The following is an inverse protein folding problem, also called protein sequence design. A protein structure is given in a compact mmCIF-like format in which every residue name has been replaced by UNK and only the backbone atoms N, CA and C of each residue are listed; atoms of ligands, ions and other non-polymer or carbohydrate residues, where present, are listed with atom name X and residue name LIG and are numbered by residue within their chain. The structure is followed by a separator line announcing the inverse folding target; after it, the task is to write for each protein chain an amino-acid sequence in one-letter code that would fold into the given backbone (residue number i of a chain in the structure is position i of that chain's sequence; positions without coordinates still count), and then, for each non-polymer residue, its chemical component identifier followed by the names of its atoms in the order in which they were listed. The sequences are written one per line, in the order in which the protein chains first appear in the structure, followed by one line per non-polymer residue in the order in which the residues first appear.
data_IF_668645191872
#
_entry.id   IF_668645191872
#
_cell.length_a   1.000
_cell.length_b   1.000
_cell.length_c   1.000
_cell.angle_alpha   90.00
_cell.angle_beta   90.00
_cell.angle_gamma   90.00
#
_symmetry.space_group_name_H-M   'P 1'
#
loop_
_entity.id
_entity.type
_entity.pdbx_description
1 polymer ?
#
# COMPACT_ATOMS: atom_id res chain seq x y z
N UNK A 1 -41.68 50.06 18.97
CA UNK A 1 -41.43 50.70 17.91
C UNK A 1 -40.71 49.92 16.83
N UNK A 2 -41.77 49.86 15.49
CA UNK A 2 -40.82 48.46 14.96
C UNK A 2 -39.87 48.65 13.84
N UNK A 3 -38.32 48.41 13.96
CA UNK A 3 -38.01 47.99 12.48
C UNK A 3 -37.19 46.96 12.06
N UNK A 4 -37.68 45.85 12.14
CA UNK A 4 -37.11 44.55 11.38
C UNK A 4 -36.69 45.10 9.89
N UNK A 5 -35.30 45.05 9.55
CA UNK A 5 -34.50 45.03 8.18
C UNK A 5 -34.45 43.69 8.01
N UNK A 6 -35.42 43.07 7.08
CA UNK A 6 -35.51 41.85 6.27
C UNK A 6 -34.48 42.29 5.06
N UNK A 7 -33.47 41.58 4.98
CA UNK A 7 -32.41 41.95 3.84
C UNK A 7 -32.99 40.69 3.23
N UNK A 8 -33.22 40.75 1.72
CA UNK A 8 -33.75 39.89 1.35
C UNK A 8 -32.45 38.90 0.58
N UNK A 9 -32.33 37.79 0.78
CA UNK A 9 -31.17 36.60 -0.21
C UNK A 9 -30.94 37.21 -1.79
N UNK A 10 -30.16 37.02 -2.44
CA UNK A 10 -29.86 36.66 -3.83
C UNK A 10 -28.72 35.64 -4.01
N UNK A 11 -29.10 34.81 -3.69
CA UNK A 11 -27.99 33.11 -4.33
C UNK A 11 -28.37 33.37 -5.90
N UNK A 12 -26.80 33.51 -6.03
CA UNK A 12 -26.55 33.11 -7.44
C UNK A 12 -25.70 31.48 -7.55
N UNK A 13 -26.88 30.56 -8.34
CA UNK A 13 -26.14 29.53 -8.61
C UNK A 13 -25.60 29.37 -9.92
N UNK A 14 -23.91 28.73 -10.08
CA UNK A 14 -23.49 29.02 -10.99
C UNK A 14 -23.61 27.60 -11.72
N UNK A 15 -24.46 26.82 -12.74
CA UNK A 15 -24.47 25.56 -13.42
C UNK A 15 -23.24 25.67 -13.94
N UNK A 16 -21.76 25.01 -13.85
CA UNK A 16 -21.01 24.05 -14.56
C UNK A 16 -21.70 23.02 -14.90
N UNK A 17 -22.83 22.92 -16.69
CA UNK A 17 -22.42 21.85 -16.80
C UNK A 17 -21.25 21.23 -17.51
N UNK A 18 -20.71 19.78 -17.40
CA UNK A 18 -19.52 19.07 -17.65
C UNK A 18 -20.04 19.02 -19.14
N UNK A 19 -19.05 19.48 -20.26
CA UNK A 19 -19.05 18.78 -21.37
C UNK A 19 -17.81 18.60 -21.59
N UNK A 20 -17.66 16.88 -22.17
CA UNK A 20 -16.82 16.22 -22.86
C UNK A 20 -17.48 14.91 -23.01
N UNK A 21 -17.75 14.83 -24.07
CA UNK A 21 -18.18 13.75 -25.01
C UNK A 21 -16.84 13.14 -25.33
N UNK A 22 -16.68 11.88 -25.14
CA UNK A 22 -15.60 11.04 -25.95
C UNK A 22 -16.46 9.61 -25.62
N UNK A 23 -16.10 8.94 -27.31
CA UNK A 23 -17.06 8.61 -28.05
C UNK A 23 -16.73 6.72 -27.27
N UNK A 24 -17.82 5.88 -27.50
CA UNK A 24 -17.51 4.56 -27.79
C UNK A 24 -17.43 3.86 -29.02
N UNK A 25 -16.41 3.36 -28.40
CA UNK A 25 -15.48 2.35 -29.73
C UNK A 25 -15.15 1.26 -29.59
N UNK A 26 -16.48 0.30 -29.83
CA UNK A 26 -16.24 -1.29 -29.29
C UNK A 26 -15.23 -1.93 -30.30
N UNK A 27 -14.25 -2.08 -30.07
CA UNK A 27 -13.12 -3.19 -30.62
C UNK A 27 -13.98 -4.32 -30.97
N UNK A 28 -13.93 -4.86 -32.06
CA UNK A 28 -14.79 -6.41 -32.85
C UNK A 28 -14.25 -7.16 -32.02
N UNK A 29 -15.43 -8.23 -31.44
CA UNK A 29 -14.52 -9.92 -31.08
C UNK A 29 -14.51 -10.68 -32.14
N UNK A 30 -13.35 -10.55 -32.64
CA UNK A 30 -12.48 -11.96 -33.56
C UNK A 30 -12.92 -13.26 -32.93
N UNK A 31 -13.51 -13.99 -33.33
CA UNK A 31 -14.17 -16.06 -33.05
C UNK A 31 -13.28 -16.44 -33.07
N UNK A 32 -12.72 -17.93 -32.84
CA UNK A 32 -12.44 -18.99 -33.65
C UNK A 32 -10.68 -19.50 -33.71
N UNK A 33 -10.19 -20.22 -33.77
CA UNK A 33 -10.95 -21.82 -33.59
C UNK A 33 -9.84 -22.73 -32.64
N UNK A 34 -10.70 -23.41 -31.86
CA UNK A 34 -9.68 -24.89 -31.30
C UNK A 34 -8.86 -25.46 -32.35
N UNK A 35 -7.65 -25.93 -31.43
CA UNK A 35 -7.15 -27.25 -31.87
C UNK A 35 -6.81 -28.12 -30.56
N UNK A 36 -7.26 -29.29 -30.29
CA UNK A 36 -7.10 -30.24 -29.10
C UNK A 36 -5.69 -31.42 -29.99
N UNK A 37 -4.13 -31.39 -29.35
CA UNK A 37 -4.19 -32.42 -29.33
C UNK A 37 -3.45 -33.30 -27.70
N UNK A 38 -3.81 -33.93 -27.88
CA UNK A 38 -4.13 -35.02 -26.57
C UNK A 38 -2.56 -35.35 -26.40
N UNK A 39 -1.57 -35.89 -25.26
CA UNK A 39 -1.03 -36.87 -25.00
C UNK A 39 -1.17 -36.81 -23.47
N UNK A 40 -1.00 -38.49 -22.90
CA UNK A 40 -1.45 -38.22 -21.66
C UNK A 40 -0.79 -38.41 -20.76
N UNK A 41 -1.38 -38.56 -19.28
CA UNK A 41 -0.70 -38.21 -17.82
C UNK A 41 0.39 -39.66 -17.29
N UNK A 42 1.21 -38.81 -16.54
CA UNK A 42 2.24 -39.89 -15.42
C UNK A 42 2.25 -39.02 -14.37
N UNK A 43 2.40 -39.51 -13.55
CA UNK A 43 2.04 -39.11 -12.29
C UNK A 43 3.37 -39.05 -11.01
N UNK A 44 2.96 -38.33 -10.14
CA UNK A 44 3.47 -37.91 -8.74
C UNK A 44 5.39 -37.31 -8.77
N UNK A 45 5.37 -35.94 -8.64
CA UNK A 45 5.72 -35.56 -7.10
C UNK A 45 4.73 -34.94 -5.85
N UNK A 46 4.51 -35.31 -5.01
CA UNK A 46 3.78 -34.38 -3.58
C UNK A 46 5.15 -34.11 -3.01
N UNK A 47 5.09 -32.46 -3.21
CA UNK A 47 6.40 -31.52 -2.18
C UNK A 47 5.02 -30.61 -2.16
N UNK A 48 4.54 -30.51 -0.40
CA UNK A 48 3.67 -29.28 0.14
C UNK A 48 4.73 -28.51 0.11
N UNK A 49 4.49 -27.75 -0.78
CA UNK A 49 5.12 -26.47 -1.12
C UNK A 49 3.50 -25.46 -0.89
N UNK A 50 3.46 -25.26 0.57
CA UNK A 50 2.13 -24.30 0.66
C UNK A 50 2.77 -23.17 -0.03
N UNK A 51 1.71 -22.42 -0.92
CA UNK A 51 2.07 -21.11 -1.62
C UNK A 51 2.27 -20.08 -1.31
N UNK A 52 3.28 -19.44 -1.25
CA UNK A 52 3.93 -18.77 -0.60
C UNK A 52 3.15 -17.43 -1.29
N UNK A 53 2.32 -16.69 -0.44
CA UNK A 53 1.62 -15.92 -1.24
C UNK A 53 2.19 -14.56 -1.92
N UNK A 54 2.15 -14.62 -3.08
CA UNK A 54 3.31 -13.90 -3.70
C UNK A 54 2.36 -12.61 -3.61
N UNK A 55 3.44 -11.58 -3.01
CA UNK A 55 2.09 -10.08 -2.62
C UNK A 55 3.30 -9.68 -3.99
N UNK A 56 1.29 -8.97 -4.29
CA UNK A 56 1.63 -8.01 -5.21
C UNK A 56 2.05 -6.52 -4.88
N UNK A 57 3.58 -5.96 -5.33
CA UNK A 57 3.54 -4.95 -4.76
C UNK A 57 2.54 -3.92 -5.38
N UNK A 58 2.14 -3.01 -4.00
CA UNK A 58 1.35 -1.54 -4.41
C UNK A 58 2.43 -0.52 -4.83
N UNK A 59 2.32 -0.07 -6.47
CA UNK A 59 3.70 0.47 -6.73
C UNK A 59 3.05 1.68 -7.08
N UNK A 60 3.69 2.50 -6.48
CA UNK A 60 2.67 4.09 -7.31
C UNK A 60 3.83 4.59 -7.44
N UNK A 61 4.59 5.01 -8.46
CA UNK A 61 5.68 5.55 -9.30
C UNK A 61 6.15 7.14 -8.69
N UNK A 62 6.67 7.69 -7.18
CA UNK A 62 8.15 7.04 -7.38
C UNK A 62 8.40 6.22 -5.99
N UNK A 63 7.43 5.75 -5.44
CA UNK A 63 7.23 4.60 -4.28
C UNK A 63 6.51 3.32 -4.52
N UNK A 64 6.91 2.35 -3.95
CA UNK A 64 6.51 1.23 -3.88
C UNK A 64 6.47 1.06 -2.12
N UNK A 65 5.53 -0.46 -1.86
CA UNK A 65 5.28 -0.74 -0.72
C UNK A 65 5.07 -2.32 -0.61
N UNK A 66 5.50 -2.87 -0.02
CA UNK A 66 5.90 -4.49 0.09
C UNK A 66 5.23 -4.61 1.62
N UNK A 67 4.23 -5.97 1.75
CA UNK A 67 3.98 -5.82 3.01
C UNK A 67 3.98 -8.29 2.99
N UNK A 68 5.25 -8.70 3.39
CA UNK A 68 5.60 -9.71 3.55
C UNK A 68 5.48 -10.28 5.00
N UNK A 69 5.49 -11.79 5.04
CA UNK A 69 5.81 -12.66 6.24
C UNK A 69 7.32 -13.02 6.12
N UNK A 70 8.09 -13.03 7.47
CA UNK A 70 9.43 -13.39 7.76
C UNK A 70 9.28 -14.78 8.37
N UNK A 71 10.44 -15.28 8.75
CA UNK A 71 11.19 -15.84 9.94
C UNK A 71 10.30 -15.70 11.20
N UNK A 72 10.07 -14.27 11.61
CA UNK A 72 10.04 -13.79 12.76
C UNK A 72 8.76 -12.53 13.09
N UNK A 73 8.53 -12.32 11.89
CA UNK A 73 7.18 -11.46 12.07
C UNK A 73 6.62 -10.91 10.51
N UNK A 74 5.88 -10.33 10.81
CA UNK A 74 5.23 -9.53 9.59
C UNK A 74 5.96 -8.07 9.03
N UNK A 75 6.15 -8.41 8.02
CA UNK A 75 7.20 -7.92 7.68
C UNK A 75 7.14 -6.32 6.28
N UNK A 76 7.44 -5.08 6.79
CA UNK A 76 6.92 -4.18 5.63
C UNK A 76 7.87 -3.68 5.36
N UNK A 77 8.68 -3.39 3.70
CA UNK A 77 9.67 -2.82 3.35
C UNK A 77 8.58 -1.70 2.42
N UNK A 78 9.55 -0.50 2.42
CA UNK A 78 9.20 0.57 1.36
C UNK A 78 10.64 1.05 0.81
N UNK A 79 10.51 1.50 -0.49
CA UNK A 79 11.44 1.94 -1.28
C UNK A 79 10.92 3.59 -1.74
N UNK A 80 11.83 3.94 -1.91
CA UNK A 80 11.57 5.55 -3.30
C UNK A 80 12.79 5.65 -3.87
N UNK A 81 12.32 5.99 -5.39
CA UNK A 81 13.08 5.60 -6.35
C UNK A 81 12.70 6.92 -7.36
N UNK A 82 13.41 8.30 -7.48
CA UNK A 82 12.72 9.06 -8.21
C UNK A 82 14.49 9.69 -9.00
N UNK A 83 14.55 8.87 -9.94
CA UNK A 83 15.84 9.38 -10.83
C UNK A 83 16.49 10.77 -10.96
N UNK A 84 17.55 11.46 -11.09
CA UNK A 84 17.87 12.48 -10.93
C UNK A 84 17.70 13.64 -9.54
N UNK A 85 16.87 13.01 -8.73
CA UNK A 85 16.55 14.08 -7.15
C UNK A 85 17.42 13.10 -6.36
N UNK A 86 18.51 14.47 -5.92
CA UNK A 86 19.17 13.93 -4.56
C UNK A 86 18.21 13.96 -3.29
N UNK A 87 18.08 12.95 -2.67
CA UNK A 87 16.93 12.74 -1.52
C UNK A 87 17.63 13.37 -0.18
N UNK A 88 17.33 14.36 0.41
CA UNK A 88 17.50 15.03 1.58
C UNK A 88 17.33 14.75 2.57
N UNK A 89 16.15 14.40 2.67
CA UNK A 89 15.07 13.80 3.80
C UNK A 89 14.22 12.99 4.19
N UNK A 90 14.39 11.62 4.93
CA UNK A 90 12.82 10.64 4.69
C UNK A 90 12.39 10.99 5.75
N UNK A 91 10.98 11.34 6.07
CA UNK A 91 10.23 11.22 6.97
C UNK A 91 8.97 10.63 6.73
N UNK A 92 8.83 9.58 7.36
CA UNK A 92 7.81 8.57 6.65
C UNK A 92 7.24 7.87 7.85
N UNK A 93 6.03 7.32 8.11
CA UNK A 93 5.29 6.78 9.07
C UNK A 93 4.54 5.08 8.32
N UNK A 94 4.85 3.84 8.73
CA UNK A 94 4.72 2.71 8.28
C UNK A 94 3.83 2.13 9.34
N UNK A 95 2.37 2.48 9.47
CA UNK A 95 1.37 1.71 10.32
C UNK A 95 0.76 0.60 9.79
N UNK A 96 1.00 -0.59 10.89
CA UNK A 96 0.77 -1.92 10.67
C UNK A 96 -0.29 -1.80 10.78
N UNK A 97 -1.92 -1.96 10.12
CA UNK A 97 -3.18 -1.89 10.31
C UNK A 97 -3.65 -3.50 10.30
N UNK A 98 -5.08 -3.44 11.29
CA UNK A 98 -5.73 -5.16 11.44
C UNK A 98 -7.22 -4.49 11.22
N UNK A 99 -7.94 -5.76 11.00
CA UNK A 99 -9.20 -6.07 11.00
C UNK A 99 -9.68 -7.05 11.60
N UNK A 100 -10.09 -8.00 12.41
CA UNK A 100 -10.86 -9.25 12.53
C UNK A 100 -11.45 -9.47 11.19
N UNK A 101 -12.30 -9.32 10.58
CA UNK A 101 -13.46 -9.80 9.93
C UNK A 101 -12.95 -8.68 8.46
N UNK A 102 -13.57 -9.50 7.26
CA UNK A 102 -13.68 -8.06 6.34
C UNK A 102 -14.42 -6.91 6.20
N UNK A 103 -15.41 -7.05 6.74
CA UNK A 103 -16.75 -5.72 7.29
C UNK A 103 -16.32 -5.07 8.54
N UNK A 104 -15.06 -5.45 9.04
CA UNK A 104 -14.68 -4.25 10.06
C UNK A 104 -13.95 -3.25 9.35
N UNK A 105 -13.74 -1.96 9.95
CA UNK A 105 -12.94 -1.35 9.90
C UNK A 105 -11.38 -1.34 10.05
N UNK A 106 -10.61 -0.82 9.28
CA UNK A 106 -9.10 -1.05 9.53
C UNK A 106 -8.43 -0.28 11.07
N UNK A 107 -8.13 -0.87 11.64
CA UNK A 107 -7.75 -0.09 13.06
C UNK A 107 -5.81 -0.23 13.14
N UNK A 108 -5.38 0.95 13.26
CA UNK A 108 -4.03 1.02 13.28
C UNK A 108 -3.34 -0.11 15.41
N UNK A 109 -2.78 -0.65 14.75
CA UNK A 109 -2.57 -1.62 15.74
C UNK A 109 -0.79 -1.56 16.22
N UNK A 110 -0.06 -1.02 14.94
CA UNK A 110 1.75 -0.88 15.78
C UNK A 110 2.02 0.20 14.65
N UNK A 111 3.00 1.37 14.98
CA UNK A 111 3.77 1.68 13.87
C UNK A 111 5.28 1.68 14.04
N UNK A 112 6.08 2.41 12.72
CA UNK A 112 7.24 2.54 12.64
C UNK A 112 7.60 3.57 12.12
N UNK A 113 8.45 4.41 12.48
CA UNK A 113 8.67 5.84 12.09
C UNK A 113 9.99 5.44 11.39
N UNK A 114 10.55 6.17 10.44
CA UNK A 114 11.59 6.36 9.56
C UNK A 114 11.95 7.90 8.98
N UNK A 115 12.77 8.62 9.98
CA UNK A 115 13.00 9.96 10.34
C UNK A 115 14.81 10.24 10.18
N UNK A 116 15.12 10.15 8.88
CA UNK A 116 16.61 10.54 9.00
C UNK A 116 17.02 11.40 7.72
N UNK A 117 18.13 11.92 7.26
CA UNK A 117 19.02 13.06 6.33
C UNK A 117 18.93 11.73 5.36
N UNK A 118 18.71 12.15 4.00
CA UNK A 118 18.76 10.77 2.81
C UNK A 118 20.43 11.02 2.58
N UNK A 119 21.03 9.83 2.20
CA UNK A 119 22.08 9.57 1.42
C UNK A 119 22.53 10.38 0.59
N UNK A 120 22.41 11.48 0.07
CA UNK A 120 22.11 12.30 -1.53
C UNK A 120 22.10 11.43 -3.06
N UNK A 121 21.43 10.17 -3.16
CA UNK A 121 21.08 9.13 -3.91
C UNK A 121 20.20 9.66 -4.54
N UNK A 122 19.60 8.48 -5.74
CA UNK A 122 18.23 9.25 -5.88
C UNK A 122 17.33 8.03 -5.12
N UNK A 123 17.83 7.27 -4.51
CA UNK A 123 17.15 5.97 -3.97
C UNK A 123 17.18 6.15 -2.47
N UNK A 124 16.41 5.67 -1.62
CA UNK A 124 16.23 5.17 -0.21
C UNK A 124 15.07 3.96 0.06
N UNK A 125 15.48 3.51 0.88
CA UNK A 125 14.44 2.13 1.13
C UNK A 125 14.86 1.99 2.90
N UNK A 126 14.08 1.19 3.40
CA UNK A 126 14.05 0.83 4.61
C UNK A 126 12.75 -0.04 5.03
N UNK A 127 12.55 -0.91 6.19
CA UNK A 127 12.37 -1.89 6.60
C UNK A 127 12.24 -1.93 7.90
N UNK A 128 10.43 -2.78 8.10
CA UNK A 128 10.41 -2.46 9.99
C UNK A 128 9.80 -3.96 10.00
N UNK A 129 9.69 -4.65 11.35
CA UNK A 129 9.52 -6.15 11.44
C UNK A 129 8.60 -5.82 12.61
N UNK A 130 6.93 -6.10 12.32
CA UNK A 130 6.38 -5.95 13.24
C UNK A 130 5.28 -7.47 13.61
N UNK A 131 4.95 -7.58 15.36
CA UNK A 131 5.04 -8.64 15.72
C UNK A 131 3.94 -8.89 16.02
N UNK A 132 2.59 -9.22 15.45
CA UNK A 132 0.98 -9.03 15.83
C UNK A 132 1.25 -10.55 16.49
N UNK A 133 -0.03 -10.38 17.46
CA UNK A 133 -0.53 -11.65 18.61
C UNK A 133 -1.71 -12.33 18.28
N UNK A 134 -2.74 -11.75 17.35
CA UNK A 134 -3.92 -11.75 17.14
C UNK A 134 -4.03 -12.40 15.63
N UNK A 135 -5.01 -13.64 15.44
CA UNK A 135 -5.56 -13.86 14.38
C UNK A 135 -6.63 -12.94 13.23
N UNK A 136 -5.90 -12.49 12.71
CA UNK A 136 -7.24 -12.02 11.39
C UNK A 136 -6.60 -11.13 9.92
N UNK A 137 -6.96 -9.89 9.28
CA UNK A 137 -5.99 -9.41 8.36
C UNK A 137 -5.48 -8.11 8.32
N UNK A 138 -4.37 -8.34 8.23
CA UNK A 138 -3.25 -7.36 8.07
C UNK A 138 -3.03 -6.62 7.09
N UNK A 139 -2.74 -5.39 7.05
CA UNK A 139 -2.24 -4.31 6.06
C UNK A 139 -1.09 -2.97 6.27
N UNK A 140 -0.16 -3.12 5.38
CA UNK A 140 0.72 -1.32 6.02
C UNK A 140 -0.44 -0.32 5.54
N UNK A 141 -0.22 0.31 5.68
CA UNK A 141 -0.48 2.10 5.69
C UNK A 141 0.78 2.98 5.63
N UNK A 142 1.68 3.21 4.35
CA UNK A 142 2.87 4.02 4.62
C UNK A 142 1.98 5.34 4.54
N UNK A 143 2.79 6.33 4.94
CA UNK A 143 2.26 8.26 5.18
C UNK A 143 3.68 8.64 5.47
N UNK A 144 3.69 10.42 4.74
CA UNK A 144 4.58 10.81 5.10
C UNK A 144 5.44 11.25 3.85
N UNK A 145 6.80 12.15 4.09
CA UNK A 145 7.39 12.59 2.31
C UNK A 145 8.59 12.46 2.65
N UNK A 146 9.19 12.31 1.09
CA UNK A 146 10.44 12.32 0.84
C UNK A 146 11.54 13.46 0.24
N UNK A 147 12.04 14.32 0.71
CA UNK A 147 12.63 15.69 0.44
C UNK A 147 13.59 15.13 -0.77
N UNK A 148 13.97 15.95 -1.37
CA UNK A 148 15.49 16.08 -2.33
C UNK A 148 15.28 17.73 -2.68
N UNK A 149 16.56 17.72 -3.54
CA UNK A 149 16.96 18.84 -4.04
C UNK A 149 15.80 19.70 -4.83
N UNK A 150 15.32 20.76 -4.42
CA UNK A 150 14.43 21.56 -5.28
C UNK A 150 12.75 20.82 -4.51
N UNK A 151 12.61 20.22 -3.74
CA UNK A 151 11.21 20.05 -3.23
C UNK A 151 11.22 18.41 -2.79
N UNK A 152 9.64 18.19 -2.53
CA UNK A 152 9.57 16.59 -2.12
C UNK A 152 8.43 16.21 -2.77
N UNK A 153 8.09 14.66 -2.27
CA UNK A 153 6.91 13.59 -2.83
C UNK A 153 6.71 13.19 -1.38
N UNK A 154 4.92 13.41 -1.25
CA UNK A 154 4.21 12.67 -0.37
C UNK A 154 3.84 11.34 -0.84
N UNK A 155 3.77 10.52 0.21
CA UNK A 155 3.28 9.07 -0.06
C UNK A 155 2.07 9.19 0.86
N UNK A 156 1.12 8.45 0.43
CA UNK A 156 -0.51 7.65 1.20
C UNK A 156 -0.37 6.43 0.83
N UNK A 157 -0.02 5.45 1.27
CA UNK A 157 0.00 4.14 0.24
C UNK A 157 -0.66 3.26 1.18
N UNK A 158 -1.27 2.32 0.81
CA UNK A 158 -2.03 0.75 1.57
C UNK A 158 -0.79 -0.84 0.58
N UNK A 159 -0.99 -0.98 1.29
CA UNK A 159 -0.34 -2.27 0.99
C UNK A 159 -1.45 -3.28 1.05
N UNK A 160 -1.56 -4.73 -0.08
CA UNK A 160 -2.39 -5.86 0.10
C UNK A 160 -2.35 -5.90 1.72
N UNK A 161 -3.74 -6.50 1.72
CA UNK A 161 -4.14 -7.56 3.10
C UNK A 161 -3.40 -8.73 3.10
N UNK A 162 -2.87 -9.04 4.16
CA UNK A 162 -2.85 -10.61 4.65
C UNK A 162 -3.38 -11.10 5.69
N UNK A 163 -3.86 -12.58 5.75
CA UNK A 163 -4.37 -13.08 6.90
C UNK A 163 -3.27 -13.55 7.58
N UNK A 164 -3.04 -13.44 8.78
CA UNK A 164 -2.39 -14.31 9.79
C UNK A 164 -3.11 -14.98 10.85
N UNK A 165 -2.33 -16.19 11.28
CA UNK A 165 -3.77 -17.11 12.30
C UNK A 165 -2.98 -17.00 13.35
N UNK A 166 -2.39 -16.10 14.39
CA UNK A 166 -1.71 -15.78 15.33
C UNK A 166 -0.95 -16.67 16.17
N UNK A 167 0.04 -17.86 15.39
CA UNK A 167 1.11 -18.19 15.64
C UNK A 167 2.38 -17.25 15.11
N UNK A 168 2.78 -17.30 16.52
CA UNK A 168 4.00 -16.30 17.43
C UNK A 168 5.20 -16.80 16.47
N UNK A 169 5.99 -16.44 16.03
CA UNK A 169 7.24 -16.52 15.80
C UNK A 169 8.15 -15.54 16.56
N UNK A 170 8.70 -16.12 17.70
CA UNK A 170 9.56 -14.93 18.26
C UNK A 170 10.81 -14.59 18.40
N UNK A 171 10.89 -13.70 17.78
CA UNK A 171 12.14 -13.09 17.48
C UNK A 171 12.59 -12.54 18.98
N UNK A 172 13.51 -12.80 19.53
CA UNK A 172 13.69 -12.10 20.92
C UNK A 172 14.31 -10.49 20.62
N UNK A 173 14.14 -9.51 20.85
CA UNK A 173 13.88 -8.18 20.47
C UNK A 173 15.98 -8.16 20.97
N UNK A 174 16.31 -7.12 20.18
CA UNK A 174 18.31 -7.09 20.45
C UNK A 174 18.75 -6.87 21.56
N UNK A 175 19.45 -7.46 22.21
CA UNK A 175 19.93 -7.53 23.50
C UNK A 175 20.83 -5.78 23.60
N UNK A 176 20.22 -5.12 24.35
CA UNK A 176 21.33 -3.93 24.20
C UNK A 176 22.27 -3.74 24.94
N UNK A 177 23.63 -3.90 24.55
CA UNK A 177 24.28 -4.07 25.56
C UNK A 177 24.75 -2.54 26.41
N UNK A 178 25.00 -2.53 27.40
CA UNK A 178 25.44 -0.93 28.04
C UNK A 178 26.95 -1.28 28.19
#
# INVERSE_FOLDING_TARGET
MFKKIITLMLFAFILVAPISAFADEAAPIESVNSFNEHIAPTPTDTTNNTPESIVTPQATDPFNLWFGTSSVGLEGNWSFNYPGKMVTLVSLTMDLQYRKNFLDSWETVDGAGFYYPGGLGSTEENQSTFYPTEAGQYRLHLTGNVSWIGGGTICTLYSGAKSYDGKIIIASPPTESK
#
